data_IF_512690364584
#
_entry.id   IF_512690364584
#
_cell.length_a   1.000
_cell.length_b   1.000
_cell.length_c   1.000
_cell.angle_alpha   90.00
_cell.angle_beta   90.00
_cell.angle_gamma   90.00
#
_symmetry.space_group_name_H-M   'P 1'
#
loop_
_entity.id
_entity.type
_entity.pdbx_description
1 polymer ?
#
# COMPACT_ATOMS: atom_id res chain seq x y z
N UNK A 1 -8.11 -21.75 -4.65
CA UNK A 1 -8.91 -20.51 -4.42
C UNK A 1 -9.77 -20.59 -5.67
N UNK A 2 -11.45 -20.02 -5.38
CA UNK A 2 -12.01 -19.64 -6.31
C UNK A 2 -11.47 -18.38 -7.27
N UNK A 3 -11.25 -18.22 -8.38
CA UNK A 3 -10.78 -17.19 -9.13
C UNK A 3 -11.46 -15.73 -8.72
N UNK A 4 -12.84 -15.67 -8.32
CA UNK A 4 -14.07 -14.70 -7.85
C UNK A 4 -13.29 -13.89 -6.88
N UNK A 5 -12.19 -14.86 -5.67
CA UNK A 5 -11.57 -14.02 -4.37
C UNK A 5 -10.34 -12.87 -4.91
N UNK A 6 -9.49 -13.15 -5.97
CA UNK A 6 -8.37 -12.66 -6.61
C UNK A 6 -8.85 -11.70 -7.07
N UNK A 7 -10.23 -11.91 -8.28
CA UNK A 7 -10.99 -10.79 -8.77
C UNK A 7 -11.02 -9.23 -7.63
N UNK A 8 -12.10 -10.01 -6.65
CA UNK A 8 -12.71 -8.80 -5.43
C UNK A 8 -11.51 -8.27 -5.34
N UNK A 9 -10.20 -8.97 -4.70
CA UNK A 9 -9.17 -8.61 -4.26
C UNK A 9 -8.62 -7.06 -4.66
N UNK A 10 -8.50 -7.21 -6.14
CA UNK A 10 -7.93 -6.51 -7.54
C UNK A 10 -8.87 -5.08 -6.85
N UNK A 11 -9.98 -5.60 -7.55
CA UNK A 11 -11.61 -4.38 -7.06
C UNK A 11 -11.32 -3.60 -5.97
N UNK A 12 -11.16 -4.51 -4.66
CA UNK A 12 -10.95 -3.60 -3.17
C UNK A 12 -9.53 -2.74 -3.31
N UNK A 13 -8.11 -3.28 -3.86
CA UNK A 13 -7.30 -2.50 -3.72
C UNK A 13 -7.48 -1.40 -4.61
N UNK A 14 -8.09 -1.66 -5.95
CA UNK A 14 -8.16 -0.14 -6.87
C UNK A 14 -9.06 1.03 -6.58
N UNK A 15 -10.55 0.29 -5.69
CA UNK A 15 -11.29 1.73 -4.71
C UNK A 15 -10.44 2.22 -4.15
N UNK A 16 -9.81 1.11 -3.24
CA UNK A 16 -8.96 1.81 -2.04
C UNK A 16 -7.92 3.25 -2.69
N UNK A 17 -7.26 2.71 -3.50
CA UNK A 17 -6.34 4.10 -3.89
C UNK A 17 -7.00 4.85 -4.67
N UNK A 18 -7.90 4.59 -5.66
CA UNK A 18 -8.66 5.82 -6.29
C UNK A 18 -9.22 6.68 -5.75
N UNK A 19 -10.23 5.77 -3.89
CA UNK A 19 -10.88 6.95 -3.07
C UNK A 19 -9.57 7.45 -2.73
N UNK A 20 -8.17 7.65 -1.64
CA UNK A 20 -7.69 8.59 -1.88
C UNK A 20 -7.75 9.51 -2.79
N UNK A 21 -7.67 9.40 -4.06
CA UNK A 21 -6.77 10.49 -4.87
C UNK A 21 -8.33 11.48 -5.18
N UNK A 22 -9.25 10.82 -5.13
CA UNK A 22 -10.63 11.85 -4.86
C UNK A 22 -11.03 12.58 -3.69
N UNK A 23 -10.88 12.22 -2.37
CA UNK A 23 -10.12 12.51 -1.27
C UNK A 23 -9.43 13.87 -1.63
N UNK A 24 -8.01 13.59 -1.66
CA UNK A 24 -7.03 14.90 -2.24
C UNK A 24 -7.69 15.69 -3.12
N UNK A 25 -8.38 15.11 -4.26
CA UNK A 25 -8.86 16.13 -4.97
C UNK A 25 -10.08 17.31 -4.09
N UNK A 26 -10.96 16.48 -3.46
CA UNK A 26 -11.71 17.08 -2.78
C UNK A 26 -11.29 18.28 -1.80
N UNK A 27 -10.42 18.13 -1.15
CA UNK A 27 -9.55 18.75 -0.21
C UNK A 27 -9.09 20.22 -0.84
N UNK A 28 -8.87 19.72 -2.44
CA UNK A 28 -8.59 21.54 -2.38
C UNK A 28 -9.49 22.23 -3.25
N UNK A 29 -11.09 21.50 -3.36
CA UNK A 29 -12.27 21.93 -3.50
C UNK A 29 -12.98 22.15 -3.00
N UNK A 30 -13.10 21.91 -1.60
CA UNK A 30 -14.09 21.74 -0.25
C UNK A 30 -13.93 22.07 1.01
N UNK A 31 -14.06 23.04 1.35
CA UNK A 31 -13.56 23.79 2.60
C UNK A 31 -13.39 22.75 3.80
N UNK A 32 -14.74 22.44 3.68
CA UNK A 32 -15.29 21.37 5.07
C UNK A 32 -14.65 19.88 4.66
N UNK A 33 -14.47 19.39 3.85
CA UNK A 33 -13.59 18.45 3.93
C UNK A 33 -12.47 18.51 3.92
N UNK A 34 -11.53 19.99 3.53
CA UNK A 34 -10.58 20.28 3.72
C UNK A 34 -10.01 19.98 5.35
N UNK A 35 -10.66 20.99 6.35
CA UNK A 35 -10.85 20.59 7.76
C UNK A 35 -10.97 18.91 8.26
N UNK A 36 -11.68 19.09 7.55
CA UNK A 36 -11.81 17.18 8.09
C UNK A 36 -10.94 16.48 7.86
N UNK A 37 -10.29 16.48 6.93
CA UNK A 37 -9.21 15.73 6.51
C UNK A 37 -8.15 16.10 7.02
N UNK A 38 -8.04 17.67 7.48
CA UNK A 38 -6.50 18.08 8.02
C UNK A 38 -6.62 17.94 9.66
N UNK A 39 -7.58 17.71 10.08
CA UNK A 39 -7.85 17.38 11.44
C UNK A 39 -7.72 15.98 11.99
N UNK A 40 -8.02 15.04 10.94
CA UNK A 40 -7.76 13.67 11.66
C UNK A 40 -6.51 13.28 11.17
N UNK A 41 -5.73 13.94 9.85
CA UNK A 41 -4.82 13.91 9.31
C UNK A 41 -3.81 14.00 10.79
N UNK A 42 -3.75 15.26 11.23
CA UNK A 42 -3.26 15.62 12.63
C UNK A 42 -3.19 15.24 13.48
N UNK A 43 -4.57 14.11 14.09
CA UNK A 43 -4.71 12.82 15.13
C UNK A 43 -3.62 11.67 14.57
N UNK A 44 -3.64 11.12 13.45
CA UNK A 44 -3.06 10.09 13.05
C UNK A 44 -1.38 10.79 13.30
N UNK A 45 -0.94 11.74 12.87
CA UNK A 45 0.10 12.33 12.72
C UNK A 45 0.17 11.72 14.45
N UNK A 46 -0.56 12.02 15.39
CA UNK A 46 0.06 12.19 16.82
C UNK A 46 0.09 11.01 17.66
N UNK A 47 -0.29 9.24 16.37
CA UNK A 47 -1.03 8.45 17.71
C UNK A 47 -0.28 7.04 16.11
N UNK A 48 -0.70 7.09 15.60
CA UNK A 48 -0.12 5.58 14.91
C UNK A 48 0.72 6.52 13.87
N UNK A 49 0.83 7.30 12.94
CA UNK A 49 1.64 8.15 11.95
C UNK A 49 2.71 8.92 12.29
N UNK A 50 3.38 8.83 14.07
CA UNK A 50 4.17 9.56 14.15
C UNK A 50 5.37 9.40 13.39
N UNK A 51 6.02 10.31 13.36
CA UNK A 51 7.56 10.98 12.90
C UNK A 51 8.58 9.67 13.60
N UNK A 52 8.20 9.03 14.10
CA UNK A 52 9.49 7.75 14.70
C UNK A 52 8.40 6.36 14.23
N UNK A 53 7.13 6.02 14.20
CA UNK A 53 6.31 5.04 13.54
C UNK A 53 6.63 4.95 11.64
N UNK A 54 6.61 6.52 11.39
CA UNK A 54 6.74 6.23 9.81
C UNK A 54 8.15 6.03 9.21
N UNK A 55 8.91 6.26 10.65
CA UNK A 55 10.43 5.62 10.17
C UNK A 55 10.53 4.14 10.18
N UNK A 56 9.94 4.22 11.56
CA UNK A 56 9.98 2.20 11.51
C UNK A 56 9.30 1.64 10.29
N UNK A 57 8.33 2.07 9.51
CA UNK A 57 7.15 1.58 8.70
C UNK A 57 8.21 1.57 7.12
N UNK A 58 8.49 3.07 7.24
CA UNK A 58 9.80 3.08 6.30
C UNK A 58 10.67 2.10 6.05
N UNK A 59 11.73 1.71 7.03
CA UNK A 59 12.68 0.48 7.39
C UNK A 59 11.87 -0.96 6.65
N UNK A 60 10.77 -1.01 7.79
CA UNK A 60 9.61 -2.48 7.53
C UNK A 60 9.47 -2.40 5.81
N UNK A 61 9.15 -1.03 5.49
CA UNK A 61 8.93 -1.32 3.80
C UNK A 61 9.83 -2.04 2.96
N UNK A 62 11.45 -1.34 3.26
CA UNK A 62 12.58 -2.05 2.64
C UNK A 62 13.41 -3.15 2.71
N UNK A 63 12.84 -3.82 4.25
CA UNK A 63 12.58 -5.33 4.38
C UNK A 63 11.56 -6.20 3.20
N UNK A 64 11.00 -5.50 3.25
CA UNK A 64 9.47 -6.18 2.61
C UNK A 64 9.94 -6.17 0.76
N UNK A 65 10.65 -5.06 0.33
CA UNK A 65 11.44 -4.73 -1.01
C UNK A 65 12.46 -5.71 -1.64
N UNK A 66 12.97 -5.93 -0.63
CA UNK A 66 14.41 -7.23 0.06
C UNK A 66 13.59 -9.04 -0.33
N UNK A 67 12.92 -9.15 0.88
CA UNK A 67 11.98 -9.87 0.53
C UNK A 67 11.00 -10.69 -0.60
N UNK A 68 10.51 -9.73 -0.98
CA UNK A 68 9.84 -9.88 -2.38
C UNK A 68 10.99 -9.75 -3.62
N UNK A 69 12.46 -9.33 -3.39
CA UNK A 69 13.03 -9.69 -4.86
C UNK A 69 13.59 -11.16 -4.36
N UNK A 70 13.98 -11.58 -3.24
CA UNK A 70 14.36 -12.95 -2.83
C UNK A 70 13.33 -13.93 -3.15
N UNK A 71 12.07 -14.11 -3.07
CA UNK A 71 10.75 -14.90 -3.14
C UNK A 71 10.60 -14.48 -4.91
N UNK A 72 10.61 -13.77 -5.36
CA UNK A 72 11.37 -13.64 -6.72
C UNK A 72 12.48 -14.57 -7.54
N UNK A 73 13.28 -14.25 -7.56
CA UNK A 73 14.19 -14.95 -7.47
C UNK A 73 14.35 -16.80 -7.32
N UNK A 74 12.97 -17.05 -6.09
CA UNK A 74 12.97 -18.03 -5.67
C UNK A 74 11.93 -18.87 -6.72
N UNK A 75 11.24 -18.43 -7.12
CA UNK A 75 10.17 -18.81 -7.76
C UNK A 75 10.13 -18.39 -9.34
N UNK A 76 11.39 -18.11 -9.53
CA UNK A 76 11.66 -17.70 -11.36
C UNK A 76 11.49 -18.47 -11.99
N UNK A 77 12.27 -19.86 -11.96
CA UNK A 77 11.74 -21.15 -12.49
C UNK A 77 10.69 -22.28 -12.59
N UNK A 78 9.79 -21.39 -11.42
CA UNK A 78 8.58 -22.07 -11.51
C UNK A 78 7.56 -21.60 -12.77
N UNK A 79 6.91 -22.73 -12.70
CA UNK A 79 5.74 -22.88 -14.26
C UNK A 79 4.35 -21.77 -13.77
N UNK A 80 4.44 -21.16 -12.68
CA UNK A 80 3.17 -20.78 -12.31
C UNK A 80 3.90 -18.66 -12.41
N UNK A 81 2.85 -18.70 -13.96
CA UNK A 81 3.61 -17.24 -14.09
C UNK A 81 2.43 -16.25 -13.09
N UNK A 82 1.12 -16.79 -12.92
CA UNK A 82 0.43 -15.95 -11.75
C UNK A 82 1.02 -15.31 -11.02
N UNK A 83 1.77 -16.40 -9.80
CA UNK A 83 2.21 -16.14 -8.95
C UNK A 83 3.70 -15.23 -9.00
N UNK A 84 4.50 -15.49 -9.86
CA UNK A 84 5.15 -14.29 -10.41
C UNK A 84 4.70 -12.72 -10.45
N UNK A 85 3.68 -12.71 -11.15
CA UNK A 85 3.25 -11.76 -11.40
C UNK A 85 2.47 -11.13 -9.83
N UNK A 86 2.14 -11.90 -9.15
CA UNK A 86 1.59 -11.12 -7.71
C UNK A 86 2.57 -11.01 -6.88
N UNK A 87 3.73 -11.71 -7.39
CA UNK A 87 5.11 -11.07 -6.37
C UNK A 87 5.76 -9.74 -7.20
N UNK A 88 5.48 -9.63 -8.12
CA UNK A 88 5.65 -8.63 -8.92
C UNK A 88 4.92 -7.10 -8.00
N UNK A 89 4.10 -7.23 -8.00
CA UNK A 89 2.82 -6.41 -7.36
C UNK A 89 2.85 -6.02 -6.02
N UNK A 90 3.31 -6.81 -5.69
CA UNK A 90 3.83 -6.72 -4.24
C UNK A 90 5.15 -6.42 -3.60
N UNK A 91 6.16 -6.69 -4.75
CA UNK A 91 7.13 -5.97 -4.82
C UNK A 91 7.47 -4.14 -4.92
N UNK A 92 5.97 -3.77 -5.89
CA UNK A 92 5.74 -2.19 -6.66
C UNK A 92 5.15 -2.07 -5.32
N UNK A 93 3.43 -2.32 -4.83
CA UNK A 93 3.30 -2.24 -3.02
C UNK A 93 4.14 -1.59 -2.31
N UNK A 94 5.67 -2.20 -1.92
CA UNK A 94 6.05 -2.32 -0.76
C UNK A 94 7.06 -1.06 -1.06
N UNK A 95 7.36 -0.66 -2.60
CA UNK A 95 7.79 0.48 -2.97
C UNK A 95 6.91 1.89 -3.07
N UNK A 96 5.84 1.59 -3.17
CA UNK A 96 4.93 2.80 -3.50
C UNK A 96 4.37 2.67 -1.75
N UNK A 97 4.93 2.28 -0.88
CA UNK A 97 4.57 2.93 0.88
C UNK A 97 5.61 3.29 0.77
N UNK A 98 6.90 2.55 0.54
CA UNK A 98 8.51 3.48 1.22
C UNK A 98 8.22 4.85 0.42
N UNK A 99 7.90 5.10 -0.91
CA UNK A 99 7.92 6.19 -1.17
C UNK A 99 6.51 7.06 -0.99
N UNK A 100 5.53 6.52 -0.49
CA UNK A 100 4.33 7.45 -0.05
C UNK A 100 5.27 8.28 0.80
N UNK A 101 5.67 7.76 2.27
CA UNK A 101 5.94 7.84 3.33
C UNK A 101 7.30 9.05 3.25
N UNK A 102 8.68 9.13 1.57
CA UNK A 102 9.76 9.80 1.96
C UNK A 102 9.35 10.71 0.72
N UNK A 103 8.47 10.20 -0.17
CA UNK A 103 8.26 11.13 -1.71
C UNK A 103 7.58 12.34 -0.97
N UNK A 104 8.70 13.36 -1.66
CA UNK A 104 7.96 15.20 -1.75
C UNK A 104 6.41 15.14 -2.17
N UNK A 105 6.29 14.08 -2.94
CA UNK A 105 4.95 14.52 -3.44
C UNK A 105 3.68 14.13 -2.76
N UNK A 106 4.13 13.14 -1.45
CA UNK A 106 2.83 12.85 -1.06
C UNK A 106 3.12 13.36 0.42
N UNK A 107 4.16 14.39 0.93
CA UNK A 107 4.00 14.82 2.48
C UNK A 107 3.68 16.08 2.17
N UNK A 108 3.85 16.63 0.88
CA UNK A 108 3.19 17.73 0.76
C UNK A 108 1.56 17.98 0.64
N UNK A 109 1.19 16.98 0.70
CA UNK A 109 -1.28 16.66 0.48
C UNK A 109 -1.32 16.74 2.02
N UNK A 110 -2.31 17.40 1.69
CA UNK A 110 -3.14 17.98 3.13
C UNK A 110 -3.92 16.19 3.12
N UNK A 111 -3.90 15.02 2.43
CA UNK A 111 -4.22 13.68 2.55
C UNK A 111 -3.21 12.65 2.87
N UNK A 112 -1.95 13.17 2.90
CA UNK A 112 -0.23 12.51 2.88
C UNK A 112 -0.95 11.39 3.76
N UNK A 113 -1.55 10.86 5.10
CA UNK A 113 -1.45 9.83 5.54
C UNK A 113 -2.34 9.13 5.28
N UNK A 114 -3.26 9.33 4.51
CA UNK A 114 -4.36 8.86 3.68
C UNK A 114 -3.73 7.84 2.79
N UNK A 115 -3.21 8.20 1.92
CA UNK A 115 -1.91 7.62 0.64
C UNK A 115 -1.47 6.74 1.35
N UNK A 116 -0.33 6.99 2.49
CA UNK A 116 0.56 5.80 3.10
C UNK A 116 -0.68 5.09 4.00
N UNK A 117 -1.54 4.91 4.48
CA UNK A 117 -2.74 4.46 5.00
C UNK A 117 -3.16 3.06 3.82
N UNK A 118 -3.70 3.56 2.75
CA UNK A 118 -3.74 2.95 1.49
C UNK A 118 -3.27 2.07 0.88
N UNK A 119 -2.01 2.42 0.66
CA UNK A 119 -0.90 2.02 0.01
C UNK A 119 -0.50 0.56 1.33
N UNK A 120 -0.44 0.83 2.65
CA UNK A 120 -0.45 -0.19 3.66
C UNK A 120 -1.58 -1.16 3.23
N UNK A 121 -2.46 -1.14 3.54
CA UNK A 121 -3.59 -1.94 3.19
C UNK A 121 -3.77 -2.55 1.66
N UNK A 122 -3.81 -2.31 0.67
CA UNK A 122 -3.40 -2.56 -0.38
C UNK A 122 -1.99 -3.91 -0.38
N UNK A 123 -0.78 -3.50 0.28
CA UNK A 123 0.42 -4.15 0.71
C UNK A 123 -0.11 -5.29 1.24
N UNK A 124 -0.52 -5.10 2.28
CA UNK A 124 -1.18 -6.47 3.54
C UNK A 124 -2.09 -7.59 2.45
N UNK A 125 -2.97 -6.90 1.80
CA UNK A 125 -4.23 -7.58 0.87
C UNK A 125 -2.73 -8.52 0.06
N UNK A 126 -1.64 -7.75 -0.34
CA UNK A 126 -1.18 -8.35 -1.55
C UNK A 126 -0.28 -9.68 -0.80
N UNK A 127 0.39 -9.08 0.35
CA UNK A 127 0.91 -10.14 1.09
C UNK A 127 0.08 -11.65 1.53
N UNK A 128 -0.99 -11.38 1.97
CA UNK A 128 -2.00 -12.64 2.18
C UNK A 128 -2.33 -13.28 0.83
N UNK A 129 -2.27 -12.85 -0.25
CA UNK A 129 -2.67 -13.14 -1.85
C UNK A 129 -1.30 -14.47 -2.03
N UNK A 130 -0.26 -13.50 -1.98
CA UNK A 130 1.44 -14.11 -2.15
C UNK A 130 1.22 -15.28 -1.33
N UNK A 131 1.16 -15.36 -0.02
CA UNK A 131 1.23 -16.09 1.01
C UNK A 131 0.23 -17.93 0.57
N UNK A 132 -0.80 -17.17 0.35
CA UNK A 132 -1.15 -18.31 -0.06
C UNK A 132 -1.33 -19.34 -1.21
N UNK A 133 -0.96 -18.12 -1.92
CA UNK A 133 -0.51 -18.82 -3.80
C UNK A 133 1.19 -19.97 -3.22
N UNK A 134 1.77 -19.31 -2.06
CA UNK A 134 3.30 -20.16 -2.22
C UNK A 134 2.66 -21.54 -1.52
N UNK A 135 1.81 -21.37 -0.35
CA UNK A 135 1.17 -22.71 0.74
C UNK A 135 0.08 -23.45 -0.65
N UNK A 136 -0.36 -22.90 -1.76
CA UNK A 136 -0.98 -24.09 -2.28
C UNK A 136 -0.19 -24.49 -3.79
N UNK A 137 0.85 -25.02 -3.02
CA UNK A 137 1.49 -25.78 -4.20
C UNK A 137 1.46 -26.82 -4.85
#
# INVERSE_FOLDING_TARGET
MNKFLYILSLFVQAFCLISVYIVNSLTSKKAGVMRHVYSRSLQYQQNIYSKESLLMQSVLSILLIIIFIMIFIFIKNRKNNFLKFQVIVGFILSFMVYFSINGSFFINSISYIYFVMAFEICLIIQILIITKLLLEK
#
